data_IF_111448242397
#
_entry.id   IF_111448242397
#
_cell.length_a   1.000
_cell.length_b   1.000
_cell.length_c   1.000
_cell.angle_alpha   90.00
_cell.angle_beta   90.00
_cell.angle_gamma   90.00
#
_symmetry.space_group_name_H-M   'P 1'
#
loop_
_entity.id
_entity.type
_entity.pdbx_description
1 polymer ?
2 non-polymer ?
3 water ?
#
# COMPACT_ATOMS: atom_id res chain seq x y z
N UNK A 20 -32.89 14.48 -8.67
CA UNK A 20 -33.91 13.40 -8.55
C UNK A 20 -33.51 12.52 -7.37
N UNK A 21 -33.90 11.24 -7.41
CA UNK A 21 -33.82 10.34 -6.27
C UNK A 21 -32.44 9.66 -6.24
N UNK A 22 -31.68 10.09 -5.25
CA UNK A 22 -30.30 9.62 -5.07
C UNK A 22 -30.27 8.81 -3.79
N UNK A 23 -29.84 7.55 -3.88
CA UNK A 23 -29.84 6.71 -2.69
C UNK A 23 -28.51 6.00 -2.49
N UNK A 24 -28.33 5.55 -1.25
CA UNK A 24 -27.17 4.74 -0.86
C UNK A 24 -27.67 3.31 -0.60
N UNK A 25 -26.95 2.35 -1.17
CA UNK A 25 -27.12 0.93 -0.89
C UNK A 25 -25.79 0.42 -0.36
N UNK A 26 -25.82 -0.12 0.87
CA UNK A 26 -24.65 -0.69 1.51
C UNK A 26 -24.80 -2.19 1.37
N UNK A 27 -24.00 -2.87 0.55
CA UNK A 27 -24.01 -4.33 0.47
C UNK A 27 -23.19 -4.93 1.59
N UNK A 28 -23.81 -5.65 2.52
CA UNK A 28 -23.08 -6.15 3.68
C UNK A 28 -23.51 -7.57 3.98
N UNK A 29 -22.94 -8.53 3.25
CA UNK A 29 -23.32 -9.93 3.46
C UNK A 29 -22.70 -10.46 4.75
N UNK A 30 -23.30 -11.59 5.17
CA UNK A 30 -22.81 -12.26 6.39
C UNK A 30 -21.49 -13.02 6.21
N UNK A 31 -21.29 -13.61 5.04
CA UNK A 31 -20.08 -14.33 4.72
C UNK A 31 -18.93 -13.39 4.42
N UNK A 32 -17.74 -13.97 4.20
CA UNK A 32 -16.52 -13.24 4.01
C UNK A 32 -15.50 -14.03 3.21
N UNK A 33 -14.64 -13.36 2.46
CA UNK A 33 -13.52 -13.99 1.78
C UNK A 33 -12.47 -14.40 2.80
N UNK A 34 -12.36 -13.73 3.96
CA UNK A 34 -11.23 -13.95 4.83
C UNK A 34 -11.60 -13.64 6.29
N UNK A 35 -11.82 -12.39 6.69
CA UNK A 35 -12.07 -12.03 8.07
C UNK A 35 -13.53 -12.30 8.35
N UNK A 36 -13.90 -13.27 9.21
CA UNK A 36 -15.31 -13.47 9.46
C UNK A 36 -16.01 -12.26 10.06
N UNK A 37 -17.24 -12.04 9.58
CA UNK A 37 -18.10 -11.01 10.14
C UNK A 37 -17.43 -9.63 10.04
N UNK A 38 -16.56 -9.46 9.04
CA UNK A 38 -15.83 -8.19 8.93
C UNK A 38 -16.79 -6.99 8.89
N UNK A 39 -17.93 -7.12 8.22
CA UNK A 39 -18.81 -5.98 8.02
C UNK A 39 -19.33 -5.39 9.33
N UNK A 40 -19.34 -6.15 10.43
CA UNK A 40 -19.82 -5.67 11.72
C UNK A 40 -18.81 -5.88 12.84
N UNK A 41 -17.57 -6.21 12.47
CA UNK A 41 -16.54 -6.34 13.50
C UNK A 41 -16.28 -4.96 14.11
N UNK A 42 -16.12 -4.85 15.43
CA UNK A 42 -15.81 -3.54 16.01
C UNK A 42 -14.52 -2.91 15.49
N UNK A 43 -14.67 -1.65 15.12
CA UNK A 43 -13.57 -0.82 14.68
C UNK A 43 -13.66 0.47 15.45
N UNK A 44 -12.71 0.72 16.34
CA UNK A 44 -12.81 1.89 17.23
C UNK A 44 -14.17 1.94 17.92
N UNK A 45 -14.54 0.82 18.50
CA UNK A 45 -15.71 0.70 19.38
C UNK A 45 -17.08 0.86 18.71
N UNK A 46 -17.16 0.84 17.36
CA UNK A 46 -18.47 0.62 16.76
C UNK A 46 -18.30 -0.44 15.67
N UNK A 47 -19.37 -1.19 15.34
CA UNK A 47 -19.29 -2.11 14.21
C UNK A 47 -18.89 -1.37 12.94
N UNK A 48 -18.07 -2.01 12.10
CA UNK A 48 -17.53 -1.40 10.89
C UNK A 48 -18.65 -0.65 10.14
N UNK A 49 -19.77 -1.32 9.87
CA UNK A 49 -20.81 -0.73 9.03
C UNK A 49 -21.33 0.58 9.59
N UNK A 50 -21.29 0.76 10.92
CA UNK A 50 -21.81 1.97 11.52
C UNK A 50 -21.07 3.18 10.97
N UNK A 51 -19.78 3.11 10.71
CA UNK A 51 -19.09 4.31 10.28
C UNK A 51 -19.60 4.73 8.89
N UNK A 52 -19.93 3.75 8.02
CA UNK A 52 -20.50 4.09 6.72
C UNK A 52 -21.88 4.71 6.83
N UNK A 53 -22.74 4.11 7.67
CA UNK A 53 -24.07 4.67 7.85
C UNK A 53 -23.98 6.09 8.40
N UNK A 54 -23.11 6.29 9.38
CA UNK A 54 -23.01 7.65 9.97
C UNK A 54 -22.52 8.64 8.92
N UNK A 55 -21.55 8.24 8.10
CA UNK A 55 -21.04 9.13 7.06
C UNK A 55 -22.12 9.46 6.03
N UNK A 56 -22.91 8.46 5.61
CA UNK A 56 -23.96 8.66 4.65
C UNK A 56 -25.01 9.65 5.18
N UNK A 57 -25.35 9.52 6.46
CA UNK A 57 -26.32 10.43 7.07
C UNK A 57 -25.71 11.83 7.14
N UNK A 58 -24.43 11.95 7.50
CA UNK A 58 -23.78 13.27 7.63
C UNK A 58 -23.71 13.96 6.27
N UNK A 59 -23.49 13.20 5.21
CA UNK A 59 -23.26 13.74 3.89
C UNK A 59 -24.46 14.56 3.45
N UNK A 60 -25.65 14.05 3.74
CA UNK A 60 -26.88 14.79 3.46
C UNK A 60 -27.39 14.69 2.03
N UNK A 61 -26.70 13.96 1.14
CA UNK A 61 -27.07 13.94 -0.27
C UNK A 61 -27.80 12.65 -0.62
N UNK A 62 -28.21 11.85 0.38
CA UNK A 62 -29.00 10.67 0.13
C UNK A 62 -30.43 10.84 0.61
N UNK A 63 -31.37 10.45 -0.23
CA UNK A 63 -32.79 10.41 0.10
C UNK A 63 -33.12 9.21 0.97
N UNK A 64 -32.38 8.11 0.75
CA UNK A 64 -32.53 6.90 1.53
C UNK A 64 -31.20 6.19 1.65
N UNK A 65 -31.02 5.52 2.79
CA UNK A 65 -29.84 4.74 3.09
C UNK A 65 -30.30 3.33 3.43
N UNK A 66 -30.00 2.37 2.57
CA UNK A 66 -30.52 1.02 2.63
C UNK A 66 -29.33 0.07 2.80
N UNK A 67 -29.46 -0.88 3.72
CA UNK A 67 -28.48 -1.96 3.84
C UNK A 67 -29.07 -3.23 3.23
N UNK A 68 -28.33 -3.82 2.30
CA UNK A 68 -28.68 -5.09 1.68
C UNK A 68 -27.88 -6.21 2.36
N UNK A 69 -28.56 -7.09 3.09
CA UNK A 69 -27.87 -8.15 3.81
C UNK A 69 -28.77 -9.39 3.88
N UNK A 70 -28.14 -10.57 3.91
CA UNK A 70 -28.81 -11.83 4.21
C UNK A 70 -28.81 -12.13 5.69
N UNK A 71 -28.03 -11.39 6.49
CA UNK A 71 -27.70 -11.79 7.84
C UNK A 71 -28.41 -10.98 8.90
N UNK A 72 -29.14 -11.65 9.80
CA UNK A 72 -29.96 -10.96 10.76
C UNK A 72 -29.19 -10.13 11.77
N UNK A 73 -27.95 -10.51 12.13
CA UNK A 73 -27.14 -9.72 13.02
C UNK A 73 -26.78 -8.38 12.38
N UNK A 74 -26.39 -8.46 11.10
CA UNK A 74 -26.11 -7.24 10.35
C UNK A 74 -27.36 -6.37 10.23
N UNK A 75 -28.51 -7.00 9.92
CA UNK A 75 -29.73 -6.22 9.84
C UNK A 75 -29.98 -5.43 11.14
N UNK A 76 -29.77 -6.10 12.29
CA UNK A 76 -30.06 -5.42 13.56
C UNK A 76 -29.11 -4.23 13.74
N UNK A 77 -27.83 -4.38 13.38
CA UNK A 77 -26.86 -3.27 13.51
C UNK A 77 -27.30 -2.14 12.58
N UNK A 78 -27.68 -2.48 11.37
CA UNK A 78 -28.11 -1.47 10.40
C UNK A 78 -29.28 -0.67 10.95
N UNK A 79 -30.30 -1.37 11.50
CA UNK A 79 -31.46 -0.69 12.09
C UNK A 79 -31.06 0.17 13.29
N UNK A 80 -30.12 -0.30 14.08
CA UNK A 80 -29.72 0.43 15.28
C UNK A 80 -29.10 1.76 14.90
N UNK A 81 -28.35 1.81 13.79
CA UNK A 81 -27.69 3.04 13.37
C UNK A 81 -28.54 3.84 12.38
N UNK A 82 -29.80 3.44 12.15
CA UNK A 82 -30.75 4.28 11.45
C UNK A 82 -30.80 4.08 9.95
N UNK A 83 -30.21 3.01 9.41
CA UNK A 83 -30.41 2.64 8.02
C UNK A 83 -31.69 1.83 7.90
N UNK A 84 -32.21 1.72 6.69
CA UNK A 84 -33.36 0.90 6.40
C UNK A 84 -32.92 -0.50 5.98
N UNK A 85 -33.73 -1.50 6.32
CA UNK A 85 -33.53 -2.90 5.88
C UNK A 85 -34.87 -3.34 5.30
N UNK A 86 -35.20 -2.95 4.07
CA UNK A 86 -36.56 -3.16 3.55
C UNK A 86 -36.83 -4.59 3.08
N UNK A 87 -35.77 -5.39 2.93
CA UNK A 87 -35.87 -6.75 2.42
C UNK A 87 -34.73 -7.56 3.01
N UNK A 88 -34.85 -8.87 2.96
CA UNK A 88 -33.76 -9.77 3.26
C UNK A 88 -33.12 -10.12 1.91
N UNK A 89 -31.80 -9.92 1.78
CA UNK A 89 -31.17 -10.24 0.51
C UNK A 89 -31.22 -11.74 0.27
N UNK A 90 -31.62 -12.16 -0.94
CA UNK A 90 -31.56 -13.60 -1.23
C UNK A 90 -30.17 -14.19 -1.09
N UNK A 91 -30.14 -15.43 -0.61
CA UNK A 91 -28.90 -16.09 -0.29
C UNK A 91 -27.97 -16.23 -1.46
N UNK A 92 -28.49 -16.46 -2.66
CA UNK A 92 -27.66 -16.74 -3.82
C UNK A 92 -26.78 -15.55 -4.25
N UNK A 93 -27.18 -14.33 -3.85
CA UNK A 93 -26.35 -13.17 -4.12
C UNK A 93 -25.62 -12.73 -2.85
N UNK A 94 -25.57 -13.58 -1.84
CA UNK A 94 -24.78 -13.34 -0.64
C UNK A 94 -23.69 -14.38 -0.46
N UNK A 95 -23.43 -15.17 -1.49
CA UNK A 95 -22.43 -16.22 -1.40
C UNK A 95 -21.05 -15.69 -1.72
N UNK A 96 -20.04 -16.54 -1.82
CA UNK A 96 -18.66 -16.13 -2.00
C UNK A 96 -18.33 -15.74 -3.44
N UNK A 97 -19.29 -15.87 -4.37
CA UNK A 97 -19.02 -15.58 -5.77
C UNK A 97 -19.85 -14.44 -6.35
N UNK A 98 -21.00 -14.13 -5.82
CA UNK A 98 -21.80 -13.09 -6.43
C UNK A 98 -21.07 -11.75 -6.33
N UNK A 99 -21.23 -10.95 -7.37
CA UNK A 99 -20.49 -9.68 -7.45
C UNK A 99 -21.27 -8.56 -6.79
N UNK A 100 -20.54 -7.49 -6.48
CA UNK A 100 -21.13 -6.26 -5.97
C UNK A 100 -22.22 -5.74 -6.89
N UNK A 101 -21.95 -5.66 -8.19
CA UNK A 101 -22.95 -5.17 -9.11
C UNK A 101 -24.25 -5.94 -9.08
N UNK A 102 -24.19 -7.24 -8.91
CA UNK A 102 -25.42 -8.04 -8.86
C UNK A 102 -26.22 -7.69 -7.60
N UNK A 103 -25.57 -7.36 -6.50
CA UNK A 103 -26.28 -6.96 -5.30
C UNK A 103 -27.02 -5.64 -5.51
N UNK A 104 -26.32 -4.67 -6.14
CA UNK A 104 -26.93 -3.37 -6.37
C UNK A 104 -28.10 -3.46 -7.35
N UNK A 105 -27.92 -4.25 -8.41
CA UNK A 105 -29.03 -4.45 -9.36
C UNK A 105 -30.24 -5.06 -8.66
N UNK A 106 -30.02 -6.04 -7.78
CA UNK A 106 -31.12 -6.66 -7.08
C UNK A 106 -31.88 -5.59 -6.28
N UNK A 107 -31.16 -4.70 -5.60
CA UNK A 107 -31.79 -3.74 -4.75
C UNK A 107 -32.59 -2.72 -5.56
N UNK A 108 -32.04 -2.30 -6.70
CA UNK A 108 -32.75 -1.33 -7.53
C UNK A 108 -34.01 -1.98 -8.10
N UNK A 109 -33.91 -3.22 -8.58
CA UNK A 109 -35.10 -3.87 -9.12
C UNK A 109 -36.13 -4.08 -8.02
N UNK A 110 -35.69 -4.38 -6.78
CA UNK A 110 -36.63 -4.53 -5.69
C UNK A 110 -37.37 -3.22 -5.43
N UNK A 111 -36.65 -2.13 -5.40
CA UNK A 111 -37.27 -0.84 -5.16
C UNK A 111 -38.30 -0.54 -6.23
N UNK A 112 -37.97 -0.77 -7.50
CA UNK A 112 -38.91 -0.52 -8.59
C UNK A 112 -40.15 -1.42 -8.44
N UNK A 113 -39.95 -2.73 -8.25
CA UNK A 113 -41.05 -3.68 -8.33
C UNK A 113 -41.88 -3.77 -7.07
N UNK A 114 -41.25 -3.60 -5.92
CA UNK A 114 -41.93 -3.72 -4.64
C UNK A 114 -42.43 -2.41 -4.05
N UNK A 115 -41.77 -1.28 -4.36
CA UNK A 115 -42.17 -0.01 -3.78
C UNK A 115 -42.50 1.04 -4.86
N UNK A 116 -42.43 0.69 -6.14
CA UNK A 116 -42.64 1.68 -7.18
C UNK A 116 -41.70 2.89 -7.08
N UNK A 117 -40.45 2.66 -6.67
CA UNK A 117 -39.47 3.72 -6.54
C UNK A 117 -38.38 3.53 -7.56
N UNK A 118 -38.15 4.54 -8.39
CA UNK A 118 -37.22 4.46 -9.50
C UNK A 118 -36.08 5.41 -9.24
N UNK A 119 -34.96 4.92 -8.68
CA UNK A 119 -33.86 5.84 -8.44
C UNK A 119 -33.20 6.34 -9.73
N UNK A 120 -32.58 7.50 -9.59
CA UNK A 120 -31.78 8.08 -10.66
C UNK A 120 -30.31 7.69 -10.51
N UNK A 121 -29.75 8.00 -9.34
CA UNK A 121 -28.36 7.71 -9.05
C UNK A 121 -28.28 6.86 -7.79
N UNK A 122 -27.40 5.85 -7.83
CA UNK A 122 -27.31 4.91 -6.73
C UNK A 122 -25.86 4.81 -6.32
N UNK A 123 -25.61 5.04 -5.04
CA UNK A 123 -24.27 4.91 -4.47
C UNK A 123 -24.11 3.59 -3.75
N UNK A 124 -23.23 2.74 -4.26
CA UNK A 124 -22.83 1.55 -3.53
C UNK A 124 -21.77 1.99 -2.53
N UNK A 125 -22.09 1.89 -1.24
CA UNK A 125 -21.22 2.33 -0.18
C UNK A 125 -20.84 1.12 0.65
N UNK A 126 -19.54 0.80 0.66
CA UNK A 126 -19.09 -0.39 1.37
C UNK A 126 -19.16 -0.17 2.89
N UNK A 127 -19.28 -1.28 3.61
CA UNK A 127 -19.45 -1.32 5.06
C UNK A 127 -18.12 -1.29 5.79
N UNK A 128 -17.00 -1.52 5.09
CA UNK A 128 -15.67 -1.55 5.71
C UNK A 128 -14.80 -0.45 5.16
N UNK A 129 -15.26 0.77 5.41
CA UNK A 129 -14.63 1.96 4.88
C UNK A 129 -14.68 3.06 5.94
N UNK A 130 -14.07 2.85 7.13
CA UNK A 130 -14.31 3.77 8.22
C UNK A 130 -13.73 5.17 8.01
N UNK A 131 -12.79 5.31 7.08
CA UNK A 131 -12.18 6.60 6.77
C UNK A 131 -12.99 7.39 5.74
N UNK A 132 -14.12 6.85 5.28
CA UNK A 132 -14.88 7.49 4.21
C UNK A 132 -15.29 8.88 4.67
N UNK A 133 -15.16 9.86 3.76
CA UNK A 133 -15.50 11.24 4.09
C UNK A 133 -16.81 11.63 3.48
N UNK A 134 -17.78 12.17 4.26
CA UNK A 134 -19.02 12.66 3.70
C UNK A 134 -18.87 13.55 2.48
N UNK A 135 -17.90 14.49 2.53
CA UNK A 135 -17.76 15.43 1.45
C UNK A 135 -17.38 14.73 0.14
N UNK A 136 -16.63 13.61 0.22
CA UNK A 136 -16.26 12.84 -0.96
C UNK A 136 -17.50 12.17 -1.55
N UNK A 137 -18.41 11.67 -0.70
CA UNK A 137 -19.65 11.09 -1.21
C UNK A 137 -20.44 12.09 -2.05
N UNK A 138 -20.56 13.33 -1.55
CA UNK A 138 -21.36 14.31 -2.29
C UNK A 138 -20.59 14.78 -3.53
N UNK A 139 -19.27 14.91 -3.44
CA UNK A 139 -18.48 15.31 -4.60
C UNK A 139 -18.60 14.26 -5.72
N UNK A 140 -18.59 12.97 -5.35
CA UNK A 140 -18.71 11.93 -6.34
C UNK A 140 -20.01 12.03 -7.12
N UNK A 141 -21.11 12.39 -6.45
CA UNK A 141 -22.38 12.63 -7.12
C UNK A 141 -22.30 13.82 -8.08
N UNK A 142 -21.65 14.89 -7.66
CA UNK A 142 -21.53 16.06 -8.53
C UNK A 142 -20.74 15.72 -9.77
N UNK A 143 -19.71 14.90 -9.66
CA UNK A 143 -18.93 14.53 -10.81
C UNK A 143 -19.74 13.65 -11.74
N UNK A 144 -20.47 12.67 -11.16
CA UNK A 144 -21.26 11.76 -11.96
C UNK A 144 -22.30 12.51 -12.82
N UNK A 145 -22.93 13.49 -12.22
CA UNK A 145 -24.07 14.15 -12.87
C UNK A 145 -23.65 15.36 -13.67
N UNK A 146 -22.35 15.61 -13.86
CA UNK A 146 -21.89 16.69 -14.73
C UNK A 146 -21.66 16.21 -16.17
N UNK A 147 -21.69 14.90 -16.45
CA UNK A 147 -21.37 14.41 -17.79
C UNK A 147 -22.20 13.18 -18.13
N UNK A 148 -23.03 13.23 -19.19
CA UNK A 148 -23.93 12.12 -19.44
C UNK A 148 -23.18 10.86 -19.81
N UNK A 149 -21.96 11.01 -20.35
CA UNK A 149 -21.14 9.87 -20.74
C UNK A 149 -20.65 9.13 -19.51
N UNK A 150 -20.57 9.79 -18.37
CA UNK A 150 -20.03 9.17 -17.16
C UNK A 150 -21.08 8.28 -16.53
N UNK A 151 -20.78 6.99 -16.40
CA UNK A 151 -21.72 6.02 -15.87
C UNK A 151 -21.44 5.72 -14.39
N UNK A 152 -20.17 5.82 -13.96
CA UNK A 152 -19.78 5.56 -12.58
C UNK A 152 -18.74 6.57 -12.12
N UNK A 153 -18.64 6.77 -10.81
CA UNK A 153 -17.58 7.49 -10.15
C UNK A 153 -17.24 6.72 -8.88
N UNK A 154 -15.98 6.33 -8.71
CA UNK A 154 -15.60 5.62 -7.49
C UNK A 154 -14.35 6.21 -6.84
N UNK A 155 -14.16 5.92 -5.57
CA UNK A 155 -13.02 6.30 -4.80
C UNK A 155 -11.81 5.43 -5.19
N UNK A 156 -10.68 6.06 -5.50
CA UNK A 156 -9.45 5.36 -5.87
C UNK A 156 -8.25 5.99 -5.21
N UNK A 157 -7.10 5.30 -5.28
CA UNK A 157 -5.88 5.82 -4.72
C UNK A 157 -4.72 5.29 -5.54
N UNK A 158 -3.59 6.00 -5.48
CA UNK A 158 -2.38 5.61 -6.18
C UNK A 158 -1.66 4.49 -5.44
N UNK A 159 -1.11 3.54 -6.20
CA UNK A 159 -0.14 2.62 -5.63
C UNK A 159 1.14 3.41 -5.29
N UNK A 160 1.70 3.17 -4.12
CA UNK A 160 2.90 3.88 -3.72
C UNK A 160 4.15 3.27 -4.31
N UNK A 161 4.07 2.00 -4.71
CA UNK A 161 5.21 1.30 -5.29
C UNK A 161 4.83 0.86 -6.68
N UNK A 162 5.75 0.87 -7.66
CA UNK A 162 5.37 0.54 -9.03
C UNK A 162 4.96 -0.93 -9.16
N UNK A 163 3.73 -1.18 -9.61
CA UNK A 163 3.25 -2.53 -9.76
C UNK A 163 4.06 -3.32 -10.78
N UNK A 164 4.68 -2.61 -11.73
CA UNK A 164 5.49 -3.26 -12.75
C UNK A 164 6.75 -3.89 -12.16
N UNK A 165 7.13 -3.48 -10.92
CA UNK A 165 8.30 -4.06 -10.27
C UNK A 165 7.89 -5.00 -9.13
N UNK A 166 6.63 -5.46 -9.13
CA UNK A 166 6.16 -6.43 -8.14
C UNK A 166 6.85 -7.77 -8.25
N UNK A 167 6.86 -8.45 -7.12
CA UNK A 167 7.41 -9.80 -7.04
C UNK A 167 6.36 -10.79 -6.52
N UNK A 168 6.67 -12.06 -6.79
CA UNK A 168 5.93 -13.18 -6.26
C UNK A 168 6.93 -14.08 -5.54
N UNK A 169 6.41 -14.97 -4.67
CA UNK A 169 7.20 -15.84 -3.84
C UNK A 169 6.73 -17.27 -4.10
N UNK A 170 7.68 -18.18 -4.30
CA UNK A 170 7.29 -19.59 -4.46
C UNK A 170 7.04 -20.24 -3.09
N UNK A 171 6.71 -21.53 -3.09
CA UNK A 171 6.35 -22.19 -1.84
C UNK A 171 7.56 -22.35 -0.93
N UNK A 172 8.79 -22.18 -1.44
CA UNK A 172 10.00 -22.18 -0.63
C UNK A 172 10.53 -20.75 -0.40
N UNK A 173 9.72 -19.74 -0.74
CA UNK A 173 10.07 -18.33 -0.45
C UNK A 173 10.98 -17.67 -1.47
N UNK A 174 11.31 -18.31 -2.59
CA UNK A 174 12.19 -17.70 -3.58
C UNK A 174 11.44 -16.65 -4.39
N UNK A 175 12.15 -15.57 -4.74
CA UNK A 175 11.56 -14.42 -5.39
C UNK A 175 11.61 -14.56 -6.90
N UNK A 176 10.54 -14.12 -7.56
CA UNK A 176 10.56 -13.81 -8.98
C UNK A 176 9.78 -12.54 -9.25
N UNK A 177 10.11 -11.85 -10.32
CA UNK A 177 9.34 -10.68 -10.71
C UNK A 177 8.16 -11.12 -11.59
N UNK A 178 7.05 -10.38 -11.50
CA UNK A 178 6.01 -10.50 -12.52
C UNK A 178 6.56 -10.11 -13.89
N UNK A 179 7.37 -9.04 -13.98
CA UNK A 179 7.88 -8.44 -15.22
C UNK A 179 9.37 -8.20 -15.06
N UNK A 180 10.22 -9.23 -15.26
CA UNK A 180 11.63 -9.16 -14.97
C UNK A 180 12.39 -8.10 -15.76
N UNK A 181 11.81 -7.66 -16.88
CA UNK A 181 12.42 -6.62 -17.68
C UNK A 181 12.54 -5.29 -16.93
N UNK A 182 11.81 -5.14 -15.81
CA UNK A 182 11.82 -3.89 -15.06
C UNK A 182 12.68 -3.96 -13.78
N UNK A 183 13.54 -4.95 -13.69
CA UNK A 183 14.46 -5.10 -12.55
C UNK A 183 15.15 -3.78 -12.22
N UNK A 184 15.72 -3.10 -13.21
CA UNK A 184 16.55 -1.92 -12.93
C UNK A 184 15.88 -0.62 -13.35
N UNK A 185 14.60 -0.67 -13.68
CA UNK A 185 13.89 0.51 -14.13
C UNK A 185 13.56 1.45 -12.98
N UNK A 186 13.81 2.77 -13.15
CA UNK A 186 13.42 3.77 -12.20
C UNK A 186 11.91 3.87 -12.09
N UNK A 187 11.41 4.14 -10.86
CA UNK A 187 9.99 4.30 -10.65
C UNK A 187 9.41 5.39 -11.56
N UNK A 188 10.18 6.46 -11.77
CA UNK A 188 9.63 7.60 -12.49
C UNK A 188 9.57 7.35 -13.99
N UNK A 189 10.11 6.24 -14.46
CA UNK A 189 10.06 5.88 -15.86
C UNK A 189 8.96 4.87 -16.14
N UNK A 190 8.06 4.64 -15.17
CA UNK A 190 6.96 3.69 -15.35
C UNK A 190 5.64 4.44 -15.23
N UNK A 191 4.66 4.01 -16.00
CA UNK A 191 3.37 4.67 -15.92
C UNK A 191 2.69 4.41 -14.57
N UNK A 192 2.00 5.45 -14.11
CA UNK A 192 1.33 5.44 -12.81
C UNK A 192 0.17 4.46 -12.82
N UNK A 193 -0.03 3.84 -11.67
CA UNK A 193 -1.12 2.90 -11.44
C UNK A 193 -1.85 3.31 -10.17
N UNK A 194 -3.14 2.96 -10.19
CA UNK A 194 -4.09 3.25 -9.11
C UNK A 194 -4.91 1.99 -8.82
N UNK A 195 -5.68 2.08 -7.77
CA UNK A 195 -6.63 1.02 -7.47
C UNK A 195 -7.84 1.60 -6.77
N UNK A 196 -8.90 0.82 -6.89
CA UNK A 196 -10.14 0.99 -6.13
C UNK A 196 -9.81 1.07 -4.65
N UNK A 197 -10.35 2.10 -3.97
CA UNK A 197 -10.16 2.27 -2.54
C UNK A 197 -11.20 1.50 -1.72
N UNK A 198 -12.18 0.89 -2.37
CA UNK A 198 -13.18 0.11 -1.66
C UNK A 198 -14.03 0.91 -0.67
N UNK A 199 -14.41 2.12 -1.06
CA UNK A 199 -15.24 2.96 -0.23
C UNK A 199 -16.61 3.12 -0.87
N UNK A 200 -16.67 3.76 -2.05
CA UNK A 200 -17.96 4.03 -2.66
C UNK A 200 -17.86 3.97 -4.18
N UNK A 201 -19.02 3.74 -4.77
CA UNK A 201 -19.20 3.72 -6.21
C UNK A 201 -20.57 4.34 -6.51
N UNK A 202 -20.52 5.54 -7.06
CA UNK A 202 -21.72 6.13 -7.61
C UNK A 202 -21.94 5.57 -8.99
N UNK A 203 -23.19 5.23 -9.31
CA UNK A 203 -23.56 4.82 -10.65
C UNK A 203 -24.92 5.32 -11.03
N UNK A 204 -25.09 5.61 -12.33
CA UNK A 204 -26.44 5.87 -12.83
C UNK A 204 -27.23 4.57 -12.63
N UNK A 205 -28.52 4.64 -12.30
CA UNK A 205 -29.27 3.44 -12.02
C UNK A 205 -29.20 2.45 -13.18
N UNK A 206 -29.34 2.94 -14.42
CA UNK A 206 -29.33 2.10 -15.58
C UNK A 206 -27.98 1.45 -15.81
N UNK A 207 -26.89 2.09 -15.33
CA UNK A 207 -25.56 1.51 -15.46
C UNK A 207 -25.49 0.23 -14.62
N UNK A 208 -26.01 0.33 -13.40
CA UNK A 208 -26.10 -0.84 -12.53
C UNK A 208 -27.01 -1.90 -13.13
N UNK A 209 -28.19 -1.50 -13.60
CA UNK A 209 -29.17 -2.47 -14.11
C UNK A 209 -28.70 -3.18 -15.36
N UNK A 210 -27.92 -2.49 -16.17
CA UNK A 210 -27.40 -3.03 -17.42
C UNK A 210 -26.03 -3.71 -17.22
N UNK A 211 -25.58 -3.84 -15.96
CA UNK A 211 -24.38 -4.62 -15.63
C UNK A 211 -23.15 -4.03 -16.34
N UNK A 212 -23.10 -2.71 -16.47
CA UNK A 212 -21.98 -2.07 -17.12
C UNK A 212 -20.75 -2.25 -16.25
N UNK A 213 -19.57 -2.46 -16.85
CA UNK A 213 -18.35 -2.61 -16.08
C UNK A 213 -17.98 -1.29 -15.39
N UNK A 214 -17.53 -1.36 -14.14
CA UNK A 214 -17.14 -0.19 -13.40
C UNK A 214 -15.77 0.30 -13.81
N UNK A 215 -14.77 -0.60 -14.00
CA UNK A 215 -13.43 -0.17 -14.32
C UNK A 215 -13.29 -0.07 -15.84
N UNK A 216 -13.76 1.06 -16.39
CA UNK A 216 -13.92 1.22 -17.83
C UNK A 216 -13.95 2.71 -18.14
N UNK A 217 -13.83 3.07 -19.42
CA UNK A 217 -13.56 4.43 -19.85
C UNK A 217 -14.76 5.37 -19.72
N UNK A 218 -15.90 4.84 -19.31
CA UNK A 218 -17.04 5.66 -18.93
C UNK A 218 -17.08 5.92 -17.42
N UNK A 219 -15.97 5.70 -16.72
CA UNK A 219 -15.89 5.92 -15.29
C UNK A 219 -14.80 6.90 -14.91
N UNK A 220 -15.10 7.76 -13.94
CA UNK A 220 -14.14 8.65 -13.32
C UNK A 220 -13.92 8.26 -11.86
N UNK A 221 -12.90 8.83 -11.26
CA UNK A 221 -12.62 8.59 -9.85
C UNK A 221 -12.61 9.87 -9.02
N UNK A 222 -12.74 9.70 -7.72
CA UNK A 222 -12.30 10.66 -6.72
C UNK A 222 -11.03 10.12 -6.11
N UNK A 223 -9.89 10.78 -6.34
CA UNK A 223 -8.59 10.32 -5.88
C UNK A 223 -8.44 10.63 -4.41
N UNK A 224 -8.12 9.63 -3.61
CA UNK A 224 -7.91 9.78 -2.19
C UNK A 224 -6.43 9.69 -1.93
N UNK A 225 -5.88 10.52 -1.05
CA UNK A 225 -4.51 10.31 -0.59
C UNK A 225 -4.52 8.94 0.09
N UNK A 226 -3.49 8.13 -0.15
CA UNK A 226 -3.51 6.75 0.31
C UNK A 226 -3.55 6.64 1.83
N UNK A 227 -3.12 7.69 2.57
CA UNK A 227 -3.20 7.72 4.02
C UNK A 227 -4.64 7.55 4.53
N UNK A 228 -5.65 7.79 3.69
CA UNK A 228 -7.05 7.72 4.11
C UNK A 228 -7.75 6.51 3.50
N UNK A 229 -6.97 5.55 2.98
CA UNK A 229 -7.45 4.27 2.49
C UNK A 229 -6.74 3.17 3.29
N UNK A 230 -7.49 2.33 4.03
CA UNK A 230 -6.90 1.50 5.09
C UNK A 230 -6.12 0.31 4.53
N UNK A 232 -6.96 -3.58 5.67
CA UNK A 232 -6.60 -4.33 6.91
C UNK A 232 -6.38 -5.81 6.61
N UNK A 233 -5.13 -6.24 6.75
CA UNK A 233 -4.76 -7.61 6.49
C UNK A 233 -4.95 -8.39 7.79
N UNK A 234 -4.23 -7.93 8.81
CA UNK A 234 -3.94 -8.67 10.02
C UNK A 234 -4.68 -8.06 11.21
N UNK A 235 -4.71 -8.82 12.31
CA UNK A 235 -5.26 -8.32 13.56
C UNK A 235 -4.47 -7.09 13.96
N UNK A 236 -3.16 -7.09 13.68
CA UNK A 236 -2.33 -5.95 14.04
C UNK A 236 -2.63 -4.74 13.15
N UNK A 237 -2.84 -4.96 11.86
CA UNK A 237 -3.27 -3.86 11.02
C UNK A 237 -4.51 -3.27 11.67
N UNK A 238 -5.40 -4.15 12.12
CA UNK A 238 -6.69 -3.74 12.64
C UNK A 238 -6.49 -2.81 13.83
N UNK A 239 -5.69 -3.25 14.79
CA UNK A 239 -5.38 -2.41 15.94
C UNK A 239 -4.76 -1.07 15.55
N UNK A 240 -3.76 -1.08 14.65
CA UNK A 240 -3.09 0.14 14.23
C UNK A 240 -4.05 1.11 13.56
N UNK A 241 -4.94 0.59 12.72
CA UNK A 241 -5.81 1.47 11.96
C UNK A 241 -6.71 2.18 12.94
N UNK A 242 -7.19 1.41 13.95
CA UNK A 242 -8.08 1.94 14.97
C UNK A 242 -7.40 3.13 15.65
N UNK A 243 -6.12 2.97 15.98
CA UNK A 243 -5.40 4.04 16.70
C UNK A 243 -5.16 5.25 15.80
N UNK A 244 -4.74 5.04 14.54
CA UNK A 244 -4.55 6.12 13.57
C UNK A 244 -5.87 6.84 13.31
N UNK A 245 -6.94 6.06 13.16
CA UNK A 245 -8.27 6.60 13.00
C UNK A 245 -8.51 7.64 14.07
N UNK A 246 -7.99 7.41 15.29
CA UNK A 246 -8.27 8.34 16.37
C UNK A 246 -7.41 9.60 16.25
N UNK A 247 -6.29 9.54 15.54
CA UNK A 247 -5.34 10.65 15.35
C UNK A 247 -5.49 11.29 13.96
N UNK A 248 -6.55 10.96 13.22
CA UNK A 248 -6.67 11.40 11.82
C UNK A 248 -7.09 12.87 11.77
N UNK B 17 33.72 -17.94 7.22
CA UNK B 17 35.00 -17.64 7.91
C UNK B 17 34.83 -17.77 9.40
N UNK B 18 35.94 -18.03 10.10
CA UNK B 18 35.92 -18.01 11.56
C UNK B 18 35.73 -16.62 12.14
N UNK B 19 36.21 -15.57 11.45
CA UNK B 19 36.01 -14.20 11.88
C UNK B 19 34.98 -13.54 10.95
N UNK B 20 33.95 -12.92 11.55
CA UNK B 20 32.83 -12.39 10.77
C UNK B 20 33.19 -11.00 10.30
N UNK B 21 32.78 -10.67 9.06
CA UNK B 21 32.87 -9.31 8.59
C UNK B 21 31.57 -8.98 7.81
N UNK B 22 30.59 -8.54 8.58
CA UNK B 22 29.30 -8.13 8.05
C UNK B 22 29.20 -6.63 8.22
N UNK B 23 28.92 -5.92 7.14
CA UNK B 23 28.95 -4.47 7.15
C UNK B 23 27.64 -3.88 6.64
N UNK B 24 27.29 -2.71 7.16
CA UNK B 24 26.13 -1.92 6.75
C UNK B 24 26.60 -0.72 5.94
N UNK B 25 26.00 -0.51 4.77
CA UNK B 25 26.21 0.68 3.98
C UNK B 25 24.87 1.37 3.86
N UNK B 26 24.84 2.66 4.23
CA UNK B 26 23.66 3.51 4.12
C UNK B 26 23.90 4.52 3.01
N UNK B 27 23.22 4.37 1.89
CA UNK B 27 23.32 5.36 0.80
C UNK B 27 22.52 6.61 1.14
N UNK B 28 23.10 7.78 0.92
CA UNK B 28 22.39 9.01 1.15
C UNK B 28 22.99 10.10 0.27
N UNK B 29 22.29 10.44 -0.78
CA UNK B 29 22.74 11.54 -1.60
C UNK B 29 21.91 12.77 -1.23
N UNK B 30 22.53 13.95 -1.39
CA UNK B 30 21.81 15.21 -1.26
C UNK B 30 21.01 15.51 -2.52
N UNK B 31 20.13 16.54 -2.44
CA UNK B 31 19.48 17.13 -3.60
C UNK B 31 18.00 16.82 -3.76
N UNK B 32 17.34 16.38 -2.68
CA UNK B 32 15.92 15.98 -2.74
C UNK B 32 15.02 17.20 -3.01
N UNK B 33 14.00 17.03 -3.86
CA UNK B 33 13.18 18.14 -4.33
C UNK B 33 11.93 18.28 -3.45
N UNK B 34 11.15 17.19 -3.33
CA UNK B 34 9.85 17.18 -2.66
C UNK B 34 9.98 17.51 -1.17
N UNK B 35 10.96 16.88 -0.51
CA UNK B 35 11.30 17.20 0.87
C UNK B 35 12.74 17.70 0.90
N UNK B 36 13.00 19.02 0.81
CA UNK B 36 14.36 19.55 0.83
C UNK B 36 15.17 19.04 2.02
N UNK B 37 16.44 18.69 1.76
CA UNK B 37 17.37 18.23 2.78
C UNK B 37 16.82 17.03 3.56
N UNK B 38 16.19 16.10 2.85
CA UNK B 38 15.38 15.03 3.44
C UNK B 38 16.18 14.18 4.44
N UNK B 39 17.43 13.84 4.10
CA UNK B 39 18.22 12.96 4.94
C UNK B 39 18.61 13.57 6.28
N UNK B 40 18.69 14.89 6.38
CA UNK B 40 19.06 15.49 7.66
C UNK B 40 17.89 16.25 8.28
N UNK B 41 16.72 16.21 7.65
CA UNK B 41 15.52 16.86 8.17
C UNK B 41 15.18 16.17 9.48
N UNK B 42 14.89 16.92 10.54
CA UNK B 42 14.47 16.31 11.80
C UNK B 42 13.23 15.45 11.67
N UNK B 43 13.31 14.23 12.25
CA UNK B 43 12.21 13.28 12.34
C UNK B 43 12.15 12.86 13.79
N UNK B 44 11.07 13.25 14.46
CA UNK B 44 10.98 13.13 15.91
C UNK B 44 12.09 14.01 16.45
N UNK B 45 13.04 13.42 17.14
CA UNK B 45 14.10 14.17 17.79
C UNK B 45 15.48 14.03 17.16
N UNK B 46 15.60 13.55 15.90
CA UNK B 46 16.91 13.32 15.31
C UNK B 46 16.80 13.57 13.81
N UNK B 47 17.91 13.94 13.14
CA UNK B 47 17.89 13.95 11.66
C UNK B 47 17.52 12.56 11.17
N UNK B 48 16.76 12.51 10.09
CA UNK B 48 16.15 11.27 9.63
C UNK B 48 17.17 10.12 9.50
N UNK B 49 18.33 10.40 8.91
CA UNK B 49 19.31 9.35 8.66
C UNK B 49 19.78 8.71 9.98
N UNK B 50 19.76 9.47 11.09
CA UNK B 50 20.27 8.94 12.32
C UNK B 50 19.50 7.68 12.76
N UNK B 51 18.20 7.61 12.44
CA UNK B 51 17.42 6.45 12.88
C UNK B 51 17.94 5.18 12.21
N UNK B 52 18.40 5.30 10.96
CA UNK B 52 18.98 4.13 10.33
C UNK B 52 20.32 3.75 10.95
N UNK B 53 21.19 4.74 11.18
CA UNK B 53 22.47 4.48 11.82
C UNK B 53 22.27 3.79 13.17
N UNK B 54 21.36 4.36 13.96
CA UNK B 54 21.11 3.81 15.30
C UNK B 54 20.50 2.42 15.25
N UNK B 55 19.63 2.13 14.28
CA UNK B 55 19.09 0.79 14.16
C UNK B 55 20.20 -0.20 13.83
N UNK B 56 21.14 0.17 12.95
CA UNK B 56 22.25 -0.71 12.61
C UNK B 56 23.10 -0.94 13.85
N UNK B 57 23.35 0.11 14.65
CA UNK B 57 24.14 -0.07 15.87
C UNK B 57 23.43 -0.99 16.88
N UNK B 58 22.14 -0.81 17.06
CA UNK B 58 21.36 -1.53 18.04
C UNK B 58 21.26 -3.00 17.65
N UNK B 59 21.22 -3.29 16.34
CA UNK B 59 21.08 -4.66 15.88
C UNK B 59 22.17 -5.56 16.48
N UNK B 60 23.39 -5.03 16.52
CA UNK B 60 24.54 -5.73 17.06
C UNK B 60 25.14 -6.81 16.16
N UNK B 61 24.81 -6.82 14.86
CA UNK B 61 25.37 -7.80 13.94
C UNK B 61 26.27 -7.20 12.87
N UNK B 62 26.65 -5.93 13.02
CA UNK B 62 27.55 -5.27 12.10
C UNK B 62 28.91 -5.00 12.71
N UNK B 63 29.94 -5.36 11.95
CA UNK B 63 31.31 -5.02 12.31
C UNK B 63 31.60 -3.56 11.97
N UNK B 64 31.05 -3.05 10.84
CA UNK B 64 31.21 -1.67 10.45
C UNK B 64 29.90 -1.12 9.91
N UNK B 65 29.69 0.19 10.08
CA UNK B 65 28.52 0.91 9.64
C UNK B 65 28.99 2.15 8.91
N UNK B 66 28.74 2.23 7.61
CA UNK B 66 29.26 3.25 6.72
C UNK B 66 28.15 3.98 6.02
N UNK B 67 28.23 5.31 5.94
CA UNK B 67 27.36 6.11 5.12
C UNK B 67 28.10 6.47 3.83
N UNK B 68 27.43 6.31 2.69
CA UNK B 68 27.96 6.69 1.38
C UNK B 68 27.20 7.93 0.92
N UNK B 69 27.88 9.10 0.87
CA UNK B 69 27.25 10.35 0.53
C UNK B 69 28.26 11.25 -0.15
N UNK B 70 27.73 12.13 -1.02
CA UNK B 70 28.50 13.21 -1.61
C UNK B 70 28.25 14.53 -0.90
N UNK B 71 27.46 14.54 0.20
CA UNK B 71 27.01 15.81 0.76
C UNK B 71 27.70 16.05 2.09
N UNK B 72 28.28 17.26 2.22
CA UNK B 72 29.04 17.57 3.41
C UNK B 72 28.15 17.60 4.66
N UNK B 73 26.92 18.10 4.57
CA UNK B 73 26.05 18.20 5.74
C UNK B 73 25.64 16.78 6.22
N UNK B 74 25.29 15.93 5.25
CA UNK B 74 24.95 14.55 5.56
C UNK B 74 26.13 13.84 6.23
N UNK B 75 27.36 13.99 5.67
CA UNK B 75 28.52 13.35 6.27
C UNK B 75 28.70 13.74 7.74
N UNK B 76 28.53 15.07 8.00
CA UNK B 76 28.73 15.57 9.35
C UNK B 76 27.74 14.94 10.34
N UNK B 77 26.47 14.86 9.88
CA UNK B 77 25.46 14.17 10.67
C UNK B 77 25.84 12.71 10.87
N UNK B 78 26.31 12.04 9.82
CA UNK B 78 26.64 10.64 9.94
C UNK B 78 27.71 10.42 11.02
N UNK B 79 28.76 11.26 11.02
CA UNK B 79 29.83 11.10 12.00
C UNK B 79 29.34 11.36 13.43
N UNK B 80 28.44 12.32 13.54
CA UNK B 80 27.83 12.71 14.81
C UNK B 80 27.14 11.50 15.45
N UNK B 81 26.47 10.66 14.65
CA UNK B 81 25.76 9.50 15.17
C UNK B 81 26.56 8.20 15.08
N UNK B 82 27.85 8.28 14.79
CA UNK B 82 28.76 7.15 14.99
C UNK B 82 28.86 6.21 13.78
N UNK B 83 28.42 6.68 12.62
CA UNK B 83 28.72 6.01 11.34
C UNK B 83 30.07 6.47 10.83
N UNK B 84 30.74 5.61 10.06
CA UNK B 84 31.95 6.02 9.36
C UNK B 84 31.60 6.72 8.06
N UNK B 85 32.45 7.65 7.65
CA UNK B 85 32.36 8.32 6.36
C UNK B 85 33.74 8.25 5.74
N UNK B 86 34.14 7.10 5.18
CA UNK B 86 35.55 6.89 4.85
C UNK B 86 35.97 7.55 3.56
N UNK B 87 35.00 7.93 2.75
CA UNK B 87 35.21 8.45 1.41
C UNK B 87 34.08 9.45 1.12
N UNK B 88 34.29 10.24 0.08
CA UNK B 88 33.23 10.99 -0.54
C UNK B 88 32.71 10.17 -1.70
N UNK B 89 31.38 9.93 -1.78
CA UNK B 89 30.87 9.15 -2.89
C UNK B 89 31.20 9.85 -4.20
N UNK B 90 31.78 9.11 -5.17
CA UNK B 90 32.07 9.72 -6.47
C UNK B 90 30.85 10.41 -7.08
N UNK B 91 31.11 11.58 -7.68
CA UNK B 91 30.08 12.41 -8.24
C UNK B 91 29.28 11.64 -9.26
N UNK B 92 29.93 10.78 -10.04
CA UNK B 92 29.28 10.08 -11.12
C UNK B 92 28.20 9.08 -10.64
N UNK B 93 28.18 8.68 -9.36
CA UNK B 93 27.15 7.77 -8.85
C UNK B 93 26.29 8.45 -7.79
N UNK B 94 26.32 9.77 -7.80
CA UNK B 94 25.41 10.58 -7.00
C UNK B 94 24.56 11.38 -7.95
N UNK B 95 23.76 10.66 -8.71
CA UNK B 95 22.95 11.31 -9.73
C UNK B 95 21.65 10.54 -9.82
N UNK B 96 20.83 10.92 -10.80
CA UNK B 96 19.45 10.49 -10.85
C UNK B 96 19.33 9.11 -11.49
N UNK B 97 20.43 8.55 -11.99
CA UNK B 97 20.41 7.31 -12.77
C UNK B 97 21.15 6.17 -12.09
N UNK B 98 22.05 6.47 -11.15
CA UNK B 98 22.80 5.40 -10.53
C UNK B 98 21.89 4.55 -9.65
N UNK B 99 22.15 3.24 -9.62
CA UNK B 99 21.34 2.28 -8.91
C UNK B 99 21.91 1.97 -7.54
N UNK B 100 21.08 1.35 -6.68
CA UNK B 100 21.50 0.90 -5.36
C UNK B 100 22.71 -0.02 -5.50
N UNK B 101 22.64 -0.98 -6.41
CA UNK B 101 23.77 -1.91 -6.56
C UNK B 101 25.07 -1.18 -6.91
N UNK B 102 25.01 -0.19 -7.79
CA UNK B 102 26.21 0.60 -8.12
C UNK B 102 26.79 1.30 -6.91
N UNK B 103 25.95 1.83 -6.02
CA UNK B 103 26.46 2.48 -4.83
C UNK B 103 27.10 1.49 -3.86
N UNK B 104 26.47 0.35 -3.65
CA UNK B 104 27.00 -0.67 -2.76
C UNK B 104 28.28 -1.27 -3.36
N UNK B 105 28.32 -1.56 -4.66
CA UNK B 105 29.55 -2.06 -5.28
C UNK B 105 30.71 -1.09 -5.07
N UNK B 106 30.46 0.20 -5.23
CA UNK B 106 31.51 1.20 -5.05
C UNK B 106 32.09 1.06 -3.65
N UNK B 107 31.23 0.96 -2.65
CA UNK B 107 31.68 0.95 -1.26
C UNK B 107 32.48 -0.31 -0.99
N UNK B 108 32.04 -1.46 -1.53
CA UNK B 108 32.75 -2.70 -1.27
C UNK B 108 34.11 -2.66 -1.93
N UNK B 109 34.16 -2.21 -3.17
CA UNK B 109 35.42 -2.11 -3.86
C UNK B 109 36.33 -1.11 -3.15
N UNK B 110 35.81 -0.02 -2.60
CA UNK B 110 36.63 0.93 -1.88
C UNK B 110 37.27 0.23 -0.69
N UNK B 111 36.50 -0.53 0.09
CA UNK B 111 37.04 -1.18 1.28
C UNK B 111 38.15 -2.15 0.89
N UNK B 112 37.94 -2.90 -0.17
CA UNK B 112 38.93 -3.86 -0.63
C UNK B 112 40.20 -3.12 -1.06
N UNK B 113 40.05 -2.13 -1.93
CA UNK B 113 41.17 -1.48 -2.60
C UNK B 113 41.91 -0.57 -1.64
N UNK B 114 41.23 0.22 -0.82
CA UNK B 114 41.87 1.23 0.01
C UNK B 114 42.24 0.73 1.40
N UNK B 115 41.51 -0.27 1.94
CA UNK B 115 41.78 -0.72 3.29
C UNK B 115 42.10 -2.21 3.32
N UNK B 116 42.13 -2.93 2.19
CA UNK B 116 42.39 -4.36 2.26
C UNK B 116 41.41 -5.12 3.13
N UNK B 117 40.13 -4.69 3.15
CA UNK B 117 39.10 -5.35 3.90
C UNK B 117 38.12 -5.99 2.92
N UNK B 118 37.98 -7.29 3.00
CA UNK B 118 37.06 -8.03 2.16
C UNK B 118 35.89 -8.44 3.00
N UNK B 119 34.72 -7.77 2.84
CA UNK B 119 33.58 -8.18 3.64
C UNK B 119 33.02 -9.53 3.19
N UNK B 120 32.31 -10.17 4.12
CA UNK B 120 31.64 -11.44 3.84
C UNK B 120 30.23 -11.14 3.29
N UNK B 121 29.46 -10.45 4.12
CA UNK B 121 28.09 -10.10 3.76
C UNK B 121 27.94 -8.59 3.94
N UNK B 122 27.10 -7.99 3.09
CA UNK B 122 26.93 -6.54 3.07
C UNK B 122 25.45 -6.22 3.04
N UNK B 123 25.04 -5.35 3.95
CA UNK B 123 23.65 -4.94 4.08
C UNK B 123 23.53 -3.49 3.62
N UNK B 124 22.74 -3.24 2.60
CA UNK B 124 22.33 -1.90 2.21
C UNK B 124 21.11 -1.55 3.08
N UNK B 125 21.22 -0.49 3.88
CA UNK B 125 20.15 0.03 4.71
C UNK B 125 19.80 1.43 4.24
N UNK B 126 18.58 1.68 3.75
CA UNK B 126 18.20 2.99 3.29
C UNK B 126 18.18 4.01 4.45
N UNK B 127 18.34 5.26 4.03
CA UNK B 127 18.49 6.35 4.96
C UNK B 127 17.16 6.81 5.54
N UNK B 128 16.05 6.52 4.88
CA UNK B 128 14.73 6.87 5.41
C UNK B 128 14.05 5.59 5.88
N UNK B 129 14.28 5.20 7.12
CA UNK B 129 13.81 3.93 7.64
C UNK B 129 13.61 3.99 9.14
N UNK B 130 12.86 5.00 9.66
CA UNK B 130 12.70 5.12 11.11
C UNK B 130 11.92 3.98 11.79
N UNK B 131 11.17 3.21 11.00
CA UNK B 131 10.36 2.10 11.52
C UNK B 131 11.09 0.78 11.38
N UNK B 132 12.32 0.77 10.88
CA UNK B 132 13.08 -0.48 10.82
C UNK B 132 13.28 -1.05 12.22
N UNK B 133 13.10 -2.36 12.32
CA UNK B 133 13.34 -3.09 13.55
C UNK B 133 14.76 -3.63 13.49
N UNK B 134 15.63 -3.25 14.44
CA UNK B 134 16.96 -3.84 14.48
C UNK B 134 16.99 -5.35 14.44
N UNK B 135 16.02 -6.03 15.09
CA UNK B 135 16.03 -7.49 15.03
C UNK B 135 15.81 -7.99 13.61
N UNK B 136 15.07 -7.25 12.78
CA UNK B 136 14.86 -7.68 11.42
C UNK B 136 16.17 -7.67 10.63
N UNK B 137 17.08 -6.74 10.95
CA UNK B 137 18.38 -6.74 10.28
C UNK B 137 19.15 -8.03 10.57
N UNK B 138 19.15 -8.48 11.83
CA UNK B 138 19.90 -9.67 12.17
C UNK B 138 19.15 -10.91 11.68
N UNK B 139 17.80 -10.90 11.70
CA UNK B 139 16.99 -11.96 11.12
C UNK B 139 17.37 -12.15 9.64
N UNK B 140 17.52 -11.05 8.90
CA UNK B 140 17.88 -11.13 7.50
C UNK B 140 19.24 -11.80 7.26
N UNK B 141 20.23 -11.43 8.09
CA UNK B 141 21.54 -12.03 8.01
C UNK B 141 21.46 -13.53 8.33
N UNK B 142 20.67 -13.89 9.33
CA UNK B 142 20.57 -15.31 9.67
C UNK B 142 19.91 -16.08 8.54
N UNK B 143 18.91 -15.50 7.87
CA UNK B 143 18.28 -16.19 6.78
C UNK B 143 19.27 -16.35 5.64
N UNK B 144 20.03 -15.27 5.36
CA UNK B 144 20.99 -15.32 4.27
C UNK B 144 22.00 -16.45 4.49
N UNK B 145 22.45 -16.61 5.72
CA UNK B 145 23.53 -17.55 5.98
C UNK B 145 22.99 -18.97 6.23
N UNK B 146 21.68 -19.11 6.49
CA UNK B 146 21.09 -20.40 6.77
C UNK B 146 20.96 -21.24 5.50
N UNK B 147 20.72 -20.58 4.34
CA UNK B 147 20.50 -21.26 3.08
C UNK B 147 21.63 -20.85 2.14
N UNK B 148 22.56 -21.78 1.87
CA UNK B 148 23.78 -21.47 1.13
C UNK B 148 23.50 -21.14 -0.35
N UNK B 149 22.30 -21.46 -0.86
CA UNK B 149 21.96 -21.10 -2.22
C UNK B 149 21.67 -19.59 -2.32
N UNK B 150 21.36 -18.99 -1.17
CA UNK B 150 20.80 -17.65 -1.16
C UNK B 150 21.87 -16.57 -1.39
N UNK B 151 21.61 -15.66 -2.32
CA UNK B 151 22.53 -14.58 -2.61
C UNK B 151 22.09 -13.27 -1.96
N UNK B 152 20.79 -13.06 -1.75
CA UNK B 152 20.28 -11.82 -1.18
C UNK B 152 19.07 -12.12 -0.30
N UNK B 153 18.87 -11.27 0.69
CA UNK B 153 17.64 -11.28 1.48
C UNK B 153 17.22 -9.83 1.60
N UNK B 154 15.98 -9.50 1.27
CA UNK B 154 15.55 -8.10 1.43
C UNK B 154 14.19 -8.02 2.09
N UNK B 155 13.91 -6.85 2.68
CA UNK B 155 12.61 -6.56 3.26
C UNK B 155 11.58 -6.32 2.18
N UNK B 156 10.44 -7.02 2.32
CA UNK B 156 9.33 -6.91 1.39
C UNK B 156 8.01 -6.83 2.16
N UNK B 157 6.94 -6.45 1.44
CA UNK B 157 5.62 -6.34 2.05
C UNK B 157 4.58 -6.67 0.99
N UNK B 158 3.42 -7.14 1.43
CA UNK B 158 2.35 -7.49 0.51
C UNK B 158 1.73 -6.24 -0.07
N UNK B 159 1.29 -6.31 -1.32
CA UNK B 159 0.36 -5.33 -1.83
C UNK B 159 -0.99 -5.56 -1.13
N UNK B 160 -1.66 -4.47 -0.77
CA UNK B 160 -2.93 -4.57 -0.07
C UNK B 160 -4.11 -4.62 -1.04
N UNK B 161 -3.89 -4.42 -2.32
CA UNK B 161 -4.92 -4.56 -3.35
C UNK B 161 -4.34 -5.40 -4.47
N UNK B 162 -5.12 -6.26 -5.14
CA UNK B 162 -4.58 -7.11 -6.21
C UNK B 162 -4.04 -6.28 -7.36
N UNK B 163 -2.76 -6.42 -7.66
CA UNK B 163 -2.15 -5.61 -8.73
C UNK B 163 -2.77 -5.95 -10.07
N UNK B 164 -3.31 -7.17 -10.23
CA UNK B 164 -3.88 -7.59 -11.47
C UNK B 164 -5.15 -6.80 -11.79
N UNK B 165 -5.74 -6.13 -10.78
CA UNK B 165 -6.97 -5.36 -10.94
C UNK B 165 -6.66 -3.86 -10.86
N UNK B 166 -5.42 -3.46 -11.09
CA UNK B 166 -5.04 -2.07 -11.12
C UNK B 166 -5.66 -1.35 -12.31
N UNK B 167 -5.79 -0.03 -12.11
CA UNK B 167 -6.29 0.87 -13.16
C UNK B 167 -5.27 1.96 -13.52
N UNK B 168 -5.48 2.49 -14.71
CA UNK B 168 -4.82 3.70 -15.13
C UNK B 168 -5.87 4.77 -15.37
N UNK B 169 -5.36 6.00 -15.41
CA UNK B 169 -6.20 7.16 -15.65
C UNK B 169 -5.59 7.90 -16.84
N UNK B 170 -6.46 8.28 -17.78
CA UNK B 170 -6.02 9.13 -18.89
C UNK B 170 -5.98 10.57 -18.44
N UNK B 171 -5.60 11.47 -19.38
CA UNK B 171 -5.38 12.86 -18.98
C UNK B 171 -6.72 13.54 -18.67
N UNK B 172 -7.84 13.00 -19.19
CA UNK B 172 -9.19 13.47 -18.88
C UNK B 172 -9.80 12.74 -17.66
N UNK B 173 -9.02 11.88 -16.99
CA UNK B 173 -9.42 11.20 -15.75
C UNK B 173 -10.20 9.89 -15.94
N UNK B 174 -10.41 9.43 -17.18
CA UNK B 174 -11.15 8.23 -17.49
C UNK B 174 -10.35 6.96 -17.18
N UNK B 175 -11.05 5.96 -16.62
CA UNK B 175 -10.47 4.72 -16.10
C UNK B 175 -10.32 3.66 -17.18
N UNK B 176 -9.16 2.95 -17.14
CA UNK B 176 -9.09 1.65 -17.80
C UNK B 176 -8.25 0.70 -16.94
N UNK B 177 -8.43 -0.61 -17.14
CA UNK B 177 -7.65 -1.61 -16.41
C UNK B 177 -6.36 -1.91 -17.17
N UNK B 178 -5.30 -2.19 -16.41
CA UNK B 178 -4.11 -2.82 -16.98
C UNK B 178 -4.45 -4.16 -17.62
N UNK B 179 -5.32 -4.92 -16.97
CA UNK B 179 -5.68 -6.26 -17.40
C UNK B 179 -7.19 -6.39 -17.26
N UNK B 180 -7.96 -5.91 -18.27
CA UNK B 180 -9.40 -5.93 -18.21
C UNK B 180 -10.05 -7.32 -18.06
N UNK B 181 -9.26 -8.39 -18.34
CA UNK B 181 -9.78 -9.73 -18.14
C UNK B 181 -10.14 -10.00 -16.69
N UNK B 182 -9.62 -9.20 -15.74
CA UNK B 182 -9.82 -9.47 -14.32
C UNK B 182 -10.86 -8.54 -13.67
N UNK B 183 -11.65 -7.87 -14.50
CA UNK B 183 -12.73 -7.00 -14.05
C UNK B 183 -13.51 -7.59 -12.90
N UNK B 184 -13.96 -8.85 -13.06
CA UNK B 184 -14.88 -9.49 -12.12
C UNK B 184 -14.20 -10.62 -11.37
N UNK B 185 -12.87 -10.77 -11.48
CA UNK B 185 -12.16 -11.82 -10.77
C UNK B 185 -12.05 -11.50 -9.28
N UNK B 186 -12.19 -12.50 -8.42
CA UNK B 186 -12.12 -12.34 -6.98
C UNK B 186 -10.67 -12.13 -6.56
N UNK B 187 -10.43 -11.30 -5.55
CA UNK B 187 -9.09 -11.05 -5.05
C UNK B 187 -8.39 -12.36 -4.65
N UNK B 188 -9.15 -13.28 -4.05
CA UNK B 188 -8.55 -14.48 -3.48
C UNK B 188 -8.15 -15.46 -4.56
N UNK B 189 -8.59 -15.26 -5.80
CA UNK B 189 -8.25 -16.17 -6.90
C UNK B 189 -6.99 -15.73 -7.62
N UNK B 190 -6.43 -14.57 -7.28
CA UNK B 190 -5.28 -14.05 -7.99
C UNK B 190 -4.01 -14.35 -7.19
N UNK B 191 -2.91 -14.51 -7.93
CA UNK B 191 -1.60 -14.74 -7.32
C UNK B 191 -1.21 -13.59 -6.39
N UNK B 192 -0.78 -13.89 -5.16
CA UNK B 192 -0.35 -12.90 -4.20
C UNK B 192 0.88 -12.17 -4.76
N UNK B 193 0.88 -10.85 -4.58
CA UNK B 193 1.98 -10.00 -5.00
C UNK B 193 2.52 -9.22 -3.81
N UNK B 194 3.82 -8.97 -3.89
CA UNK B 194 4.60 -8.28 -2.87
C UNK B 194 5.48 -7.23 -3.56
N UNK B 195 6.07 -6.34 -2.75
CA UNK B 195 7.06 -5.42 -3.26
C UNK B 195 8.13 -5.16 -2.23
N UNK B 196 9.28 -4.78 -2.77
CA UNK B 196 10.40 -4.30 -1.97
C UNK B 196 9.90 -3.20 -1.04
N UNK B 197 10.20 -3.31 0.24
CA UNK B 197 9.82 -2.31 1.22
C UNK B 197 10.80 -1.15 1.25
N UNK B 198 11.91 -1.23 0.53
CA UNK B 198 12.85 -0.10 0.53
C UNK B 198 13.42 0.19 1.91
N UNK B 199 13.82 -0.86 2.60
CA UNK B 199 14.38 -0.75 3.95
C UNK B 199 15.77 -1.33 3.93
N UNK B 200 15.90 -2.66 3.85
CA UNK B 200 17.23 -3.23 3.86
C UNK B 200 17.39 -4.32 2.80
N UNK B 201 18.64 -4.62 2.46
CA UNK B 201 19.03 -5.63 1.48
C UNK B 201 20.33 -6.27 1.94
N UNK B 202 20.26 -7.52 2.37
CA UNK B 202 21.48 -8.25 2.61
C UNK B 202 21.92 -8.92 1.33
N UNK B 203 23.22 -8.96 1.10
CA UNK B 203 23.77 -9.75 0.00
C UNK B 203 25.14 -10.28 0.35
N UNK B 204 25.48 -11.41 -0.21
CA UNK B 204 26.87 -11.84 -0.22
C UNK B 204 27.66 -10.74 -0.91
N UNK B 205 28.89 -10.44 -0.42
CA UNK B 205 29.70 -9.41 -1.05
C UNK B 205 29.85 -9.64 -2.55
N UNK B 206 30.07 -10.90 -2.94
CA UNK B 206 30.28 -11.23 -4.34
C UNK B 206 29.00 -11.13 -5.16
N UNK B 207 27.83 -11.24 -4.51
CA UNK B 207 26.58 -11.04 -5.23
C UNK B 207 26.47 -9.58 -5.66
N UNK B 208 26.78 -8.66 -4.74
CA UNK B 208 26.84 -7.26 -5.09
C UNK B 208 27.89 -7.00 -6.17
N UNK B 209 29.11 -7.51 -5.96
CA UNK B 209 30.19 -7.16 -6.87
C UNK B 209 29.98 -7.70 -8.28
N UNK B 210 29.32 -8.85 -8.38
CA UNK B 210 29.05 -9.47 -9.68
C UNK B 210 27.71 -9.02 -10.26
N UNK B 211 27.09 -8.00 -9.63
CA UNK B 211 25.90 -7.37 -10.17
C UNK B 211 24.78 -8.40 -10.38
N UNK B 212 24.64 -9.33 -9.46
CA UNK B 212 23.58 -10.29 -9.55
C UNK B 212 22.26 -9.57 -9.28
N UNK B 213 21.21 -9.95 -10.01
CA UNK B 213 19.90 -9.33 -9.79
C UNK B 213 19.33 -9.69 -8.44
N UNK B 214 18.76 -8.65 -7.80
CA UNK B 214 18.21 -8.83 -6.47
C UNK B 214 16.87 -9.55 -6.52
N UNK B 215 15.98 -9.14 -7.43
CA UNK B 215 14.66 -9.75 -7.48
C UNK B 215 14.73 -10.95 -8.43
N UNK B 216 15.16 -12.08 -7.88
CA UNK B 216 15.42 -13.29 -8.64
C UNK B 216 15.42 -14.49 -7.72
N UNK B 217 15.49 -15.69 -8.33
CA UNK B 217 15.16 -16.93 -7.62
C UNK B 217 16.23 -17.36 -6.61
N UNK B 218 17.38 -16.65 -6.56
CA UNK B 218 18.38 -16.84 -5.52
C UNK B 218 18.18 -15.91 -4.31
N UNK B 219 17.00 -15.25 -4.24
CA UNK B 219 16.75 -14.28 -3.17
C UNK B 219 15.54 -14.71 -2.34
N UNK B 220 15.63 -14.52 -1.04
CA UNK B 220 14.53 -14.63 -0.10
C UNK B 220 14.12 -13.26 0.41
N UNK B 221 13.00 -13.19 1.12
CA UNK B 221 12.58 -11.98 1.78
C UNK B 221 12.31 -12.19 3.26
N UNK B 222 12.36 -11.07 3.95
CA UNK B 222 11.73 -10.91 5.26
C UNK B 222 10.48 -10.04 5.07
N UNK B 223 9.32 -10.59 5.40
CA UNK B 223 8.07 -9.89 5.17
C UNK B 223 7.80 -8.99 6.36
N UNK B 224 7.59 -7.73 6.06
CA UNK B 224 7.19 -6.72 7.04
C UNK B 224 5.68 -6.52 7.01
N UNK B 225 5.05 -6.32 8.19
CA UNK B 225 3.67 -5.81 8.29
C UNK B 225 3.40 -4.42 7.72
N UNK B 226 2.17 -4.17 7.27
CA UNK B 226 1.72 -2.81 6.98
C UNK B 226 1.94 -1.91 8.20
N UNK B 230 5.81 2.32 5.61
CA UNK B 230 5.27 3.72 5.57
C UNK B 230 5.86 4.53 4.41
N UNK B 231 4.99 5.11 3.58
CA UNK B 231 5.41 6.15 2.66
C UNK B 231 5.94 7.33 3.47
N UNK B 232 7.22 7.70 3.26
CA UNK B 232 7.67 9.02 3.65
C UNK B 232 8.23 9.73 2.41
N UNK B 233 7.31 10.11 1.53
CA UNK B 233 7.62 10.77 0.26
C UNK B 233 7.30 12.27 0.29
N UNK B 234 6.23 12.67 1.00
CA UNK B 234 5.77 14.05 0.99
C UNK B 234 5.90 14.72 2.38
N UNK B 235 5.81 16.04 2.39
CA UNK B 235 5.81 16.82 3.63
C UNK B 235 4.66 16.36 4.52
N UNK B 236 3.48 16.11 3.93
CA UNK B 236 2.36 15.57 4.67
C UNK B 236 2.67 14.20 5.24
N UNK B 237 3.38 13.37 4.47
CA UNK B 237 3.68 12.02 4.89
C UNK B 237 4.55 12.02 6.15
N UNK B 238 5.46 12.97 6.16
CA UNK B 238 6.38 13.18 7.27
C UNK B 238 5.58 13.44 8.55
N UNK B 239 4.55 14.29 8.46
CA UNK B 239 3.72 14.62 9.62
C UNK B 239 2.92 13.42 10.14
N UNK B 240 2.35 12.59 9.26
CA UNK B 240 1.69 11.37 9.65
C UNK B 240 2.68 10.44 10.36
N UNK B 241 3.90 10.32 9.82
CA UNK B 241 4.83 9.37 10.37
C UNK B 241 5.25 9.80 11.78
N UNK B 242 5.34 11.11 11.97
CA UNK B 242 5.68 11.62 13.30
C UNK B 242 4.68 11.06 14.33
N UNK B 243 3.39 11.04 14.00
CA UNK B 243 2.38 10.55 14.93
C UNK B 243 2.46 9.05 15.17
N UNK B 244 2.71 8.28 14.12
CA UNK B 244 2.80 6.84 14.26
C UNK B 244 4.00 6.45 15.10
N UNK B 245 5.08 7.22 14.95
CA UNK B 245 6.35 6.89 15.56
C UNK B 245 6.22 6.79 17.07
N UNK B 246 5.37 7.63 17.66
CA UNK B 246 5.25 7.69 19.12
C UNK B 246 4.06 6.89 19.64
N UNK B 247 3.26 6.31 18.75
CA UNK B 247 2.18 5.43 19.18
C UNK B 247 2.76 4.18 19.81
N UNK B 248 2.03 3.64 20.80
CA UNK B 248 2.47 2.44 21.51
C UNK B 248 1.31 1.44 21.51
#
# INVERSE_FOLDING_TARGET
MGSSHHHHHHSSGLVPRGSHMNIAIIPARGGSKRIPRKNIKPFHSKPMIAWSILAAKKAGCFERIIVSTDDAEIAAVALEYGAEVPFTRPAEIANDYATTGEVISHAINWLINQQGQVPENVCCLYATAPFVEPDDLCQGLELLTFNKECQFVFSATRFSFPIQRAIKLDESGWVSMFHPEYQLTRSQDLEEAYHDAGQFYWGKANAWLNKLPIFAVHTQVVLLPSHRVQDIDTQDDWLRAEKLFTLR
MGSSHHHHHHSSGLVPRGSHMNIAIIPARGGSKRIPRKNIKPFHSKPMIAWSILAAKKAGCFERIIVSTDDAEIAAVALEYGAEVPFTRPAEIANDYATTGEVISHAINWLINQQGQVPENVCCLYATAPFVEPDDLCQGLELLTFNKECQFVFSATRFSFPIQRAIKLDESGWVSMFHPEYQLTRSQDLEEAYHDAGQFYWGKANAWLNKLPIFAVHTQVVLLPSHRVQDIDTQDDWLRAEKLFTLR
#
